data_IF_877919139178
#
_entry.id   IF_877919139178
#
_cell.length_a   1.000
_cell.length_b   1.000
_cell.length_c   1.000
_cell.angle_alpha   90.00
_cell.angle_beta   90.00
_cell.angle_gamma   90.00
#
_symmetry.space_group_name_H-M   'P 1'
#
loop_
_entity.id
_entity.type
_entity.pdbx_description
1 polymer ?
#
# COMPACT_ATOMS: atom_id res chain seq x y z
N UNK A 1 8.50 -14.24 -10.14
CA UNK A 1 9.07 -13.64 -9.10
C UNK A 1 8.67 -14.72 -8.06
N UNK A 2 9.57 -14.39 -6.91
CA UNK A 2 9.50 -15.55 -5.83
C UNK A 2 8.03 -15.17 -4.97
N UNK A 3 7.94 -14.17 -4.87
CA UNK A 3 6.30 -13.45 -4.06
C UNK A 3 5.17 -13.95 -4.96
N UNK A 4 5.49 -14.07 -6.34
CA UNK A 4 4.31 -14.76 -7.18
C UNK A 4 3.92 -16.11 -6.85
N UNK A 5 5.07 -16.84 -6.95
CA UNK A 5 4.90 -18.82 -6.39
C UNK A 5 4.71 -18.46 -4.96
N UNK A 6 5.54 -17.68 -4.12
CA UNK A 6 4.67 -17.88 -2.60
C UNK A 6 3.05 -17.62 -2.97
N UNK A 7 2.36 -17.10 -3.18
CA UNK A 7 0.80 -16.92 -3.46
C UNK A 7 0.02 -17.84 -4.29
N UNK A 8 0.71 -18.34 -5.51
CA UNK A 8 0.24 -19.89 -5.91
C UNK A 8 0.36 -20.66 -5.22
N UNK A 9 1.15 -21.35 -4.27
CA UNK A 9 1.37 -22.30 -3.48
C UNK A 9 0.09 -22.27 -2.50
N UNK A 10 0.38 -20.94 -1.43
CA UNK A 10 -0.99 -20.63 -0.63
C UNK A 10 -2.05 -21.22 -1.02
N UNK A 11 -2.62 -20.25 -2.49
CA UNK A 11 -3.68 -20.97 -3.21
C UNK A 11 -4.00 -22.06 -3.57
N UNK A 12 -2.82 -22.42 -3.89
CA UNK A 12 -3.42 -24.67 -3.54
C UNK A 12 -3.63 -25.36 -2.16
N UNK A 13 -3.54 -24.42 -1.20
CA UNK A 13 -3.61 -25.12 0.16
C UNK A 13 -2.21 -25.64 0.76
N UNK A 14 -1.25 -25.02 0.13
CA UNK A 14 0.00 -25.27 0.79
C UNK A 14 0.47 -24.29 2.09
N UNK A 15 0.79 -25.08 3.53
CA UNK A 15 1.43 -23.89 4.46
C UNK A 15 2.65 -23.24 3.84
N UNK A 16 2.78 -22.06 4.06
CA UNK A 16 3.82 -20.88 2.93
C UNK A 16 3.86 -20.11 3.79
N UNK A 17 5.16 -19.89 4.63
CA UNK A 17 5.69 -18.91 4.85
C UNK A 17 6.47 -17.70 4.06
N UNK A 18 5.71 -16.56 3.79
CA UNK A 18 6.35 -15.92 2.25
C UNK A 18 7.39 -14.69 3.30
N UNK A 19 8.65 -14.83 2.96
CA UNK A 19 9.71 -13.52 3.62
C UNK A 19 9.84 -13.00 2.40
N UNK A 20 9.87 -12.95 1.26
CA UNK A 20 10.12 -12.12 -0.13
C UNK A 20 9.60 -10.69 0.16
N UNK A 21 8.63 -10.09 1.41
CA UNK A 21 8.00 -9.32 1.16
C UNK A 21 8.68 -7.59 1.70
N UNK A 22 8.21 -7.22 0.92
CA UNK A 22 9.21 -5.39 1.26
C UNK A 22 8.09 -4.25 1.60
N UNK A 23 6.88 -4.97 2.30
CA UNK A 23 5.83 -4.03 2.50
C UNK A 23 5.28 -4.23 3.90
N UNK A 24 4.76 -3.33 4.73
CA UNK A 24 4.55 -4.15 5.83
C UNK A 24 3.36 -4.30 5.93
N UNK A 25 2.93 -5.99 7.10
CA UNK A 25 1.92 -6.37 7.25
C UNK A 25 0.48 -5.55 7.53
N UNK A 26 0.47 -4.41 7.98
CA UNK A 26 -0.62 -3.76 8.56
C UNK A 26 -0.87 -2.64 7.29
N UNK A 27 -2.60 -2.62 7.60
CA UNK A 27 -2.62 -1.44 6.91
C UNK A 27 -2.50 -0.06 6.82
N UNK A 28 -2.64 1.12 6.07
CA UNK A 28 -2.52 2.23 6.84
C UNK A 28 -3.43 2.85 7.75
N UNK A 29 -2.98 3.72 8.69
CA UNK A 29 -3.70 4.47 9.67
C UNK A 29 -4.94 4.93 9.11
N UNK A 30 -5.92 5.02 9.85
CA UNK A 30 -7.12 5.59 9.59
C UNK A 30 -7.05 6.62 9.23
N UNK A 31 -6.55 7.67 10.05
CA UNK A 31 -6.05 9.44 9.72
C UNK A 31 -5.66 9.88 8.64
N UNK A 32 -4.74 8.63 8.00
CA UNK A 32 -3.89 8.94 7.42
C UNK A 32 -4.80 8.88 5.51
N UNK A 33 -5.88 7.70 6.01
CA UNK A 33 -6.58 7.55 5.20
C UNK A 33 -7.43 9.06 5.16
N UNK A 34 -8.22 9.28 5.96
CA UNK A 34 -8.84 10.15 6.61
C UNK A 34 -8.57 11.42 5.82
N UNK A 35 -7.39 12.03 6.06
CA UNK A 35 -6.32 13.09 5.72
C UNK A 35 -6.32 12.93 3.87
N UNK A 36 -6.13 11.92 3.49
CA UNK A 36 -5.79 11.83 2.03
C UNK A 36 -7.61 11.96 1.46
N UNK A 37 -8.43 11.51 1.57
CA UNK A 37 -9.88 11.74 1.26
C UNK A 37 -10.56 12.82 1.21
N UNK A 38 -10.02 13.33 2.79
CA UNK A 38 -10.67 15.25 2.47
C UNK A 38 -9.54 15.81 1.76
N UNK A 39 -8.48 16.11 1.31
CA UNK A 39 -7.47 16.23 0.16
C UNK A 39 -7.98 16.09 -1.12
N UNK A 40 -8.82 15.10 -1.53
CA UNK A 40 -9.34 14.94 -2.97
C UNK A 40 -10.16 15.77 -2.81
N UNK A 41 -11.17 15.45 -1.83
CA UNK A 41 -12.43 16.48 -1.97
C UNK A 41 -12.20 17.46 -2.09
N UNK A 42 -11.48 18.39 -0.87
CA UNK A 42 -11.03 19.59 -1.17
C UNK A 42 -10.28 20.10 -2.66
N UNK A 43 -10.07 19.31 -3.42
CA UNK A 43 -9.65 19.71 -5.04
C UNK A 43 -8.25 19.52 -5.08
N UNK A 44 -7.39 18.88 -4.03
CA UNK A 44 -6.04 18.84 -4.13
C UNK A 44 -5.24 17.87 -5.31
N UNK A 45 -5.24 17.87 -6.52
CA UNK A 45 -5.45 17.12 -7.76
C UNK A 45 -4.86 17.91 -8.60
N UNK A 46 -3.59 18.90 -8.36
CA UNK A 46 -2.94 20.04 -9.13
C UNK A 46 -1.75 19.49 -9.37
N UNK A 47 -0.51 19.83 -9.59
CA UNK A 47 0.83 19.90 -10.10
C UNK A 47 0.95 20.59 -8.42
N UNK A 48 1.68 20.12 -7.65
CA UNK A 48 2.50 20.63 -5.77
C UNK A 48 3.68 21.31 -6.29
N UNK A 49 4.06 22.19 -5.65
CA UNK A 49 5.25 22.95 -6.18
C UNK A 49 6.53 21.65 -6.07
N UNK A 50 7.26 22.23 -6.69
CA UNK A 50 8.56 21.34 -7.28
C UNK A 50 9.54 20.18 -5.90
N UNK A 51 9.32 21.03 -5.05
CA UNK A 51 10.15 20.39 -3.77
C UNK A 51 8.87 19.78 -2.86
N UNK A 52 7.90 19.28 -3.16
CA UNK A 52 6.69 18.91 -2.05
C UNK A 52 5.87 20.25 -1.75
N UNK A 53 4.80 19.52 -0.97
CA UNK A 53 3.98 20.87 -0.33
C UNK A 53 4.64 20.21 0.71
N UNK A 54 4.49 21.08 2.22
CA UNK A 54 5.09 21.45 3.39
C UNK A 54 3.98 20.69 4.42
#
# INVERSE_FOLDING_TARGET
MMMQKGRELAAAGHDVINLAGGEPDFDTPGHIVEAAFKAIQAGDTHYPPSFGTP
#
